data_IF_522383441739
#
_entry.id   IF_522383441739
#
_cell.length_a   1.000
_cell.length_b   1.000
_cell.length_c   1.000
_cell.angle_alpha   90.00
_cell.angle_beta   90.00
_cell.angle_gamma   90.00
#
_symmetry.space_group_name_H-M   'P 1'
#
loop_
_entity.id
_entity.type
_entity.pdbx_description
1 polymer ?
#
# COMPACT_ATOMS: atom_id res chain seq x y z
N UNK A 1 -4.90 11.08 -2.42
CA UNK A 1 -4.69 9.97 -1.62
C UNK A 1 -3.58 8.80 -2.40
N UNK A 2 -4.00 8.17 -2.94
CA UNK A 2 -3.31 7.09 -3.25
C UNK A 2 -2.03 7.23 -4.33
N UNK A 3 -2.13 8.48 -5.25
CA UNK A 3 -1.56 8.83 -5.76
C UNK A 3 -0.38 9.51 -5.21
N UNK A 4 -0.46 10.04 -4.45
CA UNK A 4 0.31 10.76 -3.32
C UNK A 4 1.36 9.72 -3.00
N UNK A 5 0.98 8.95 -2.22
CA UNK A 5 1.28 7.72 -1.37
C UNK A 5 2.30 6.99 -2.53
N UNK A 6 2.10 6.86 -3.76
CA UNK A 6 2.79 6.50 -5.01
C UNK A 6 3.67 7.42 -5.11
N UNK A 7 3.96 8.29 -5.08
CA UNK A 7 4.84 9.64 -5.19
C UNK A 7 5.93 9.17 -4.35
N UNK A 8 5.49 9.11 -2.75
CA UNK A 8 6.25 8.97 -1.78
C UNK A 8 7.41 7.93 -1.51
N UNK A 9 6.34 6.46 -1.99
CA UNK A 9 7.24 5.31 -2.15
C UNK A 9 7.95 5.57 -3.70
N UNK A 10 8.08 5.86 -4.73
CA UNK A 10 8.93 6.20 -5.49
C UNK A 10 10.08 7.01 -5.40
N UNK A 11 9.84 8.52 -4.43
CA UNK A 11 10.82 8.77 -3.66
C UNK A 11 11.89 8.18 -3.11
N UNK A 12 11.88 7.18 -2.29
CA UNK A 12 12.47 5.82 -1.81
C UNK A 12 13.59 5.52 -3.04
N UNK A 13 13.03 5.56 -3.81
CA UNK A 13 13.33 4.48 -5.10
C UNK A 13 13.90 5.51 -5.77
N UNK A 14 13.89 6.52 -6.16
CA UNK A 14 14.66 7.47 -6.35
C UNK A 14 16.20 7.57 -5.86
N UNK A 15 16.10 7.61 -4.83
CA UNK A 15 16.92 7.92 -3.51
C UNK A 15 17.82 6.80 -4.07
N UNK A 16 17.29 5.53 -3.80
CA UNK A 16 17.98 4.11 -3.76
C UNK A 16 18.70 4.07 -5.06
N UNK A 17 18.65 4.57 -6.09
CA UNK A 17 18.63 4.70 -7.59
C UNK A 17 20.11 5.75 -7.57
N UNK A 18 20.18 6.79 -6.78
CA UNK A 18 21.01 7.58 -6.89
C UNK A 18 22.35 7.39 -6.25
N UNK A 19 22.27 6.57 -5.12
CA UNK A 19 23.26 6.24 -4.73
C UNK A 19 23.59 4.96 -4.67
N UNK A 20 23.43 3.63 -5.67
CA UNK A 20 24.20 3.04 -5.85
C UNK A 20 24.59 1.97 -5.50
N UNK A 21 24.13 1.74 -4.59
CA UNK A 21 24.79 0.30 -3.67
C UNK A 21 23.75 -0.98 -3.90
N UNK A 22 24.87 -1.56 -3.71
CA UNK A 22 23.81 -3.12 -3.83
C UNK A 22 22.53 -3.26 -3.16
N UNK A 23 23.20 -2.83 -1.52
CA UNK A 23 21.65 -3.11 -0.80
C UNK A 23 20.82 -2.06 -1.56
N UNK A 24 20.91 -0.31 -1.99
CA UNK A 24 20.05 0.07 -2.35
C UNK A 24 19.01 0.04 -4.29
N UNK A 25 19.58 -1.06 -4.53
CA UNK A 25 19.44 -0.93 -6.27
C UNK A 25 18.16 -2.63 -5.92
N UNK A 26 18.81 -3.89 -4.67
CA UNK A 26 17.62 -4.70 -4.73
C UNK A 26 16.73 -3.77 -3.36
N UNK A 27 16.53 -3.28 -2.96
CA UNK A 27 15.76 -2.48 -1.96
C UNK A 27 14.41 -1.60 -3.35
N UNK A 28 15.19 -0.71 -4.27
CA UNK A 28 15.02 -0.36 -4.92
C UNK A 28 13.62 -1.43 -5.85
N UNK A 29 14.08 -2.43 -6.30
CA UNK A 29 13.26 -3.52 -7.27
C UNK A 29 12.40 -4.28 -6.07
N UNK A 30 12.75 -4.54 -4.94
CA UNK A 30 11.88 -5.00 -3.98
C UNK A 30 10.72 -3.67 -4.05
N UNK A 31 10.92 -2.26 -3.78
CA UNK A 31 9.94 -1.44 -3.44
C UNK A 31 9.13 -1.71 -4.47
N UNK A 32 9.71 -1.43 -5.60
CA UNK A 32 9.53 -1.15 -7.24
C UNK A 32 7.75 -1.53 -7.25
N UNK A 33 8.06 -3.36 -7.21
CA UNK A 33 7.41 -4.24 -7.06
C UNK A 33 6.19 -5.01 -6.14
N UNK A 34 6.88 -4.31 -4.88
CA UNK A 34 5.86 -4.34 -3.85
C UNK A 34 4.48 -3.50 -4.07
N UNK A 35 5.51 -1.91 -4.05
CA UNK A 35 4.32 -1.01 -4.30
C UNK A 35 3.82 -1.24 -5.61
N UNK A 36 3.94 -1.57 -6.58
CA UNK A 36 2.77 -1.89 -7.91
C UNK A 36 1.54 -2.36 -7.70
N UNK A 37 1.85 -3.46 -6.67
CA UNK A 37 0.54 -4.74 -6.55
C UNK A 37 -0.54 -3.95 -5.58
N UNK A 38 0.41 -3.27 -4.55
CA UNK A 38 -0.42 -2.83 -3.16
C UNK A 38 -0.97 -1.17 -3.78
N UNK A 39 -0.30 -0.55 -4.64
CA UNK A 39 -0.65 0.71 -5.02
C UNK A 39 -2.16 0.81 -6.06
N UNK A 40 -2.16 -0.72 -6.93
CA UNK A 40 -2.73 -1.33 -8.26
C UNK A 40 -3.99 -1.73 -7.48
N UNK A 41 -3.88 -1.84 -6.21
CA UNK A 41 -5.28 -2.76 -5.16
C UNK A 41 -5.53 -1.93 -4.40
N UNK A 42 -4.82 -1.08 -4.10
CA UNK A 42 -5.54 0.41 -3.65
C UNK A 42 -6.52 1.26 -4.73
N UNK A 43 -6.16 1.25 -5.76
CA UNK A 43 -7.01 1.81 -6.86
C UNK A 43 -8.23 0.90 -7.47
N UNK A 44 -7.93 -0.60 -7.55
CA UNK A 44 -9.35 -1.45 -7.40
C UNK A 44 -10.13 -1.23 -6.35
N UNK A 45 -9.44 -0.77 -5.49
CA UNK A 45 -10.21 -0.51 -3.80
C UNK A 45 -11.43 0.52 -4.08
N UNK A 46 -10.90 1.78 -4.33
CA UNK A 46 -11.31 2.80 -5.23
C UNK A 46 -12.06 3.39 -5.82
N UNK A 47 -11.90 2.07 -6.94
CA UNK A 47 -12.88 2.07 -8.26
C UNK A 47 -13.64 1.11 -7.64
N UNK A 48 -13.91 0.33 -6.86
CA UNK A 48 -15.07 -0.67 -6.45
C UNK A 48 -16.23 0.31 -5.23
N UNK A 49 -15.38 1.66 -4.43
CA UNK A 49 -16.33 2.28 -3.93
C UNK A 49 -16.76 3.04 -4.91
N UNK A 50 -16.03 4.09 -5.88
CA UNK A 50 -16.66 4.60 -6.86
C UNK A 50 -17.82 4.55 -8.03
N UNK A 51 -17.77 2.78 -8.34
CA UNK A 51 -18.32 2.18 -8.70
C UNK A 51 -20.33 2.42 -8.73
N UNK A 52 -20.18 2.36 -7.06
CA UNK A 52 -21.23 2.21 -5.95
C UNK A 52 -21.69 3.64 -5.44
N UNK A 53 -21.02 4.64 -5.38
CA UNK A 53 -21.12 6.16 -4.77
C UNK A 53 -21.08 6.96 -6.10
N UNK A 54 -20.99 6.62 -7.39
CA UNK A 54 -20.40 7.92 -8.32
C UNK A 54 -19.46 8.99 -8.04
N UNK A 55 -18.77 9.40 -6.75
CA UNK A 55 -17.78 10.50 -6.70
C UNK A 55 -16.47 9.59 -5.69
N UNK A 56 -15.50 10.35 -5.79
CA UNK A 56 -14.44 10.17 -5.22
C UNK A 56 -13.96 10.79 -4.19
N UNK A 57 -14.56 11.61 -3.18
CA UNK A 57 -14.63 12.43 -2.16
C UNK A 57 -14.87 10.84 -1.20
N UNK A 58 -13.54 10.62 -0.56
CA UNK A 58 -13.40 9.81 0.62
C UNK A 58 -14.37 10.18 1.55
N UNK A 59 -15.00 11.26 2.33
CA UNK A 59 -15.65 11.61 3.16
C UNK A 59 -17.38 11.36 2.98
N UNK A 60 -17.14 11.47 1.93
CA UNK A 60 -18.82 10.63 1.28
C UNK A 60 -18.80 9.18 1.68
N UNK A 61 -17.99 8.32 1.48
CA UNK A 61 -17.25 6.92 1.33
C UNK A 61 -17.14 6.29 2.71
N UNK A 62 -17.86 6.48 3.78
CA UNK A 62 -18.05 6.47 5.02
C UNK A 62 -18.58 4.98 5.90
N UNK A 63 -18.45 4.27 6.72
CA UNK A 63 -19.23 3.20 7.13
C UNK A 63 -19.38 1.99 6.56
N UNK A 64 -18.40 1.52 5.66
CA UNK A 64 -18.33 0.48 4.10
C UNK A 64 -18.52 -1.04 5.55
N UNK A 65 -17.82 -0.24 6.84
CA UNK A 65 -17.65 -1.97 7.48
C UNK A 65 -18.92 -2.79 7.53
N UNK A 66 -20.07 -2.09 7.83
CA UNK A 66 -21.39 -2.84 8.53
C UNK A 66 -22.08 -3.25 7.57
N UNK A 67 -21.96 -2.48 6.03
CA UNK A 67 -22.67 -3.36 4.32
C UNK A 67 -21.29 -4.26 4.08
N UNK A 68 -19.83 -3.88 3.88
CA UNK A 68 -19.75 -4.68 2.65
C UNK A 68 -17.95 -5.54 3.78
N UNK A 69 -18.62 -6.25 4.62
CA UNK A 69 -17.13 -6.54 5.70
C UNK A 69 -16.53 -7.24 4.83
N UNK A 70 -16.78 -8.60 4.31
CA UNK A 70 -15.65 -8.65 3.54
C UNK A 70 -14.34 -8.15 2.74
N UNK A 71 -15.58 -6.98 2.31
CA UNK A 71 -14.64 -5.84 1.24
C UNK A 71 -13.68 -5.08 2.44
N UNK A 72 -13.97 -4.87 3.35
CA UNK A 72 -12.89 -3.76 4.61
C UNK A 72 -12.12 -4.85 5.19
N UNK A 73 -12.10 -6.37 4.95
CA UNK A 73 -10.86 -7.36 5.01
C UNK A 73 -9.64 -6.54 4.04
N UNK A 74 -10.32 -7.18 2.89
CA UNK A 74 -9.35 -6.01 1.51
C UNK A 74 -8.79 -4.62 1.87
N UNK A 75 -9.56 -4.01 1.93
CA UNK A 75 -9.16 -2.95 2.24
C UNK A 75 -8.56 -2.68 3.62
N UNK A 76 -8.50 -3.44 4.74
CA UNK A 76 -7.32 -3.87 6.02
C UNK A 76 -6.06 -4.29 5.06
N UNK A 77 -6.23 -5.43 4.32
CA UNK A 77 -4.86 -5.67 4.01
C UNK A 77 -3.88 -5.38 2.89
N UNK A 78 -4.93 -4.13 2.04
CA UNK A 78 -4.04 -2.96 1.40
C UNK A 78 -4.00 -2.20 1.87
N UNK A 79 -4.23 -1.60 3.21
CA UNK A 79 -3.37 -0.60 3.98
C UNK A 79 -2.52 -1.16 4.79
N UNK A 80 -2.61 -2.28 5.22
CA UNK A 80 -1.38 -2.66 5.98
C UNK A 80 0.15 -3.23 5.05
N UNK A 81 -0.38 -3.58 3.97
CA UNK A 81 0.67 -3.47 3.18
C UNK A 81 1.27 -2.15 2.51
N UNK A 82 0.49 -1.12 2.18
CA UNK A 82 1.04 0.47 1.94
C UNK A 82 1.55 0.84 3.30
N UNK A 83 1.28 0.36 4.25
CA UNK A 83 2.30 1.45 5.12
C UNK A 83 3.67 0.12 5.70
N UNK A 84 3.48 -0.84 5.08
CA UNK A 84 4.97 -1.77 5.16
C UNK A 84 4.53 -2.44 6.63
N UNK A 85 3.95 -3.19 7.26
CA UNK A 85 3.95 -3.81 8.14
C UNK A 85 4.33 -4.99 8.18
N UNK A 86 4.79 -5.70 9.19
CA UNK A 86 6.09 -6.58 9.03
C UNK A 86 4.92 -8.13 9.01
N UNK A 87 5.38 -8.93 7.85
CA UNK A 87 6.40 -9.43 7.56
C UNK A 87 6.59 -9.47 5.91
N UNK A 88 5.65 -7.88 5.57
CA UNK A 88 5.53 -7.34 4.11
C UNK A 88 6.67 -7.23 2.96
N UNK A 89 6.41 -7.47 1.59
CA UNK A 89 7.57 -7.04 0.80
C UNK A 89 7.84 -5.45 0.74
N UNK A 90 7.08 -4.76 1.14
CA UNK A 90 6.79 -3.43 0.94
C UNK A 90 8.11 -2.90 2.28
N UNK A 91 8.12 -3.27 3.60
CA UNK A 91 8.93 -3.06 4.40
C UNK A 91 10.22 -3.75 4.08
N UNK A 92 10.48 -5.02 3.54
CA UNK A 92 11.58 -5.44 3.02
C UNK A 92 12.20 -4.62 2.04
N UNK A 93 11.44 -3.72 0.94
CA UNK A 93 11.86 -2.67 0.55
C UNK A 93 12.70 -1.77 0.62
N UNK A 94 11.47 -1.20 1.91
CA UNK A 94 11.39 0.33 2.41
C UNK A 94 12.98 0.24 3.78
N UNK A 95 13.13 -0.96 4.21
CA UNK A 95 14.24 -1.36 4.92
C UNK A 95 15.49 -1.58 5.11
N UNK A 96 15.76 -2.11 3.36
CA UNK A 96 17.02 -2.08 2.99
C UNK A 96 17.54 -0.33 2.08
N UNK A 97 16.25 0.13 1.85
CA UNK A 97 16.72 1.20 1.04
C UNK A 97 16.94 2.32 1.84
N UNK A 98 16.20 2.01 3.21
CA UNK A 98 16.81 3.19 4.84
C UNK A 98 17.83 2.51 4.95
N UNK A 99 18.45 1.33 4.85
CA UNK A 99 20.34 1.06 5.60
C UNK A 99 20.97 1.37 4.66
N UNK A 100 20.31 1.34 3.36
CA UNK A 100 21.93 2.01 2.32
C UNK A 100 21.91 3.57 2.42
N UNK A 101 20.77 4.40 2.45
CA UNK A 101 20.72 5.54 3.02
C UNK A 101 21.23 5.87 4.12
N UNK A 102 21.62 5.06 5.39
CA UNK A 102 21.84 5.23 6.58
C UNK A 102 22.88 5.52 5.92
N UNK A 103 23.88 4.33 5.57
CA UNK A 103 25.50 4.04 5.49
C UNK A 103 25.38 5.08 4.60
N UNK A 104 24.68 6.02 3.50
CA UNK A 104 25.43 7.00 2.66
C UNK A 104 25.84 8.46 3.56
N UNK A 105 24.19 8.26 4.64
CA UNK A 105 24.42 9.67 5.29
C UNK A 105 23.87 9.32 6.30
N UNK A 106 24.43 9.20 7.71
CA UNK A 106 23.81 9.17 8.94
C UNK A 106 21.99 10.29 9.01
N UNK A 107 22.11 11.67 8.67
CA UNK A 107 21.11 12.14 8.83
C UNK A 107 20.49 11.90 7.90
N UNK A 108 20.19 11.14 7.02
CA UNK A 108 19.00 10.41 6.42
C UNK A 108 18.07 9.58 6.92
N UNK A 109 18.38 8.98 8.18
CA UNK A 109 17.65 8.11 9.04
C UNK A 109 16.49 9.20 9.36
N UNK A 110 16.62 10.46 9.85
CA UNK A 110 15.43 11.47 9.84
C UNK A 110 14.39 11.41 9.24
N UNK A 111 14.71 12.03 7.73
CA UNK A 111 14.44 12.13 7.10
C UNK A 111 13.46 10.56 6.29
N UNK A 112 14.33 9.82 6.35
CA UNK A 112 13.25 8.17 6.09
C UNK A 112 12.18 7.86 7.31
N UNK A 113 12.67 8.45 8.83
CA UNK A 113 11.52 7.95 9.69
C UNK A 113 10.46 8.58 9.78
N UNK A 114 10.72 9.84 9.60
CA UNK A 114 9.55 10.90 9.07
C UNK A 114 8.56 10.52 8.31
N UNK A 115 9.19 10.25 6.96
CA UNK A 115 8.42 9.77 5.88
C UNK A 115 7.81 8.59 6.09
N UNK A 116 8.06 7.61 6.86
CA UNK A 116 7.59 6.35 7.16
C UNK A 116 6.60 6.28 8.43
N UNK A 117 7.02 7.09 9.26
CA UNK A 117 5.55 7.79 10.15
C UNK A 117 4.40 8.26 9.47
N UNK A 118 4.83 9.53 8.60
CA UNK A 118 3.40 9.70 7.66
C UNK A 118 2.73 9.21 6.70
N UNK A 119 3.56 8.07 6.14
CA UNK A 119 2.85 6.68 5.53
C UNK A 119 1.52 5.66 6.67
N UNK A 120 2.18 5.43 7.77
CA UNK A 120 1.26 4.70 8.66
C UNK A 120 0.18 5.70 8.64
N UNK A 121 0.49 7.20 9.04
CA UNK A 121 -0.61 8.40 9.56
C UNK A 121 -1.50 7.95 8.31
N UNK A 122 -1.43 8.45 7.51
CA UNK A 122 -2.27 9.15 5.86
C UNK A 122 -2.64 7.22 5.43
N UNK A 123 -2.11 6.19 5.27
CA UNK A 123 -2.68 5.09 5.32
C UNK A 123 -3.60 4.81 6.24
N UNK A 124 -3.49 4.39 7.32
CA UNK A 124 -4.33 4.35 8.33
C UNK A 124 -5.66 5.12 8.72
N UNK A 125 -5.30 6.20 8.38
CA UNK A 125 -6.58 7.30 7.91
C UNK A 125 -7.40 7.37 6.73
N UNK A 126 -6.88 7.03 5.64
CA UNK A 126 -7.75 6.18 4.30
C UNK A 126 -8.41 5.49 4.56
N UNK A 127 -7.81 4.62 5.88
CA UNK A 127 -8.69 3.33 6.07
C UNK A 127 -10.31 2.98 7.07
N UNK A 128 -9.82 4.09 8.29
CA UNK A 128 -10.58 4.82 9.24
C UNK A 128 -11.46 5.64 8.64
N UNK A 129 -11.05 6.17 7.99
CA UNK A 129 -11.89 7.41 7.04
C UNK A 129 -13.42 6.51 6.40
N UNK A 130 -12.50 5.93 5.09
CA UNK A 130 -13.50 4.93 4.79
C UNK A 130 -14.38 3.43 4.96
N UNK A 131 -13.37 3.31 5.94
CA UNK A 131 -14.00 1.76 6.60
C UNK A 131 -15.45 1.75 7.93
N UNK A 132 -14.69 2.96 8.50
CA UNK A 132 -15.29 2.97 10.10
C UNK A 132 -16.12 4.37 9.60
N UNK A 133 -17.17 4.95 11.31
CA UNK A 133 -17.66 5.57 11.45
C UNK A 133 -19.91 5.26 11.14
N UNK A 134 -20.50 5.90 11.56
CA UNK A 134 -21.84 6.07 10.81
C UNK A 134 -21.99 5.82 9.43
N UNK A 135 -22.21 4.90 8.78
CA UNK A 135 -23.10 4.98 7.52
C UNK A 135 -24.01 6.05 7.15
N UNK A 136 -23.75 6.74 5.98
CA UNK A 136 -24.07 7.75 5.09
C UNK A 136 -25.66 7.36 4.97
N UNK A 137 -26.79 8.06 5.22
CA UNK A 137 -28.56 7.65 5.05
C UNK A 137 -28.14 7.28 3.19
N UNK A 138 -27.83 8.07 2.45
CA UNK A 138 -27.51 8.03 1.24
C UNK A 138 -26.96 6.53 0.68
N UNK A 139 -26.34 5.63 1.48
CA UNK A 139 -25.55 4.73 1.48
C UNK A 139 -26.40 3.80 1.70
N UNK A 140 -27.43 3.52 2.25
CA UNK A 140 -28.09 2.31 2.86
C UNK A 140 -28.18 1.40 1.72
N UNK A 141 -29.02 1.68 1.10
CA UNK A 141 -29.31 0.50 -0.29
C UNK A 141 -27.58 0.12 -1.28
N UNK A 142 -26.64 -0.09 -0.95
CA UNK A 142 -25.79 -0.27 -1.75
C UNK A 142 -25.83 -2.02 -1.72
N UNK A 143 -25.23 -2.26 -3.20
CA UNK A 143 -25.15 -3.79 -3.67
C UNK A 143 -24.50 -4.47 -2.93
N UNK A 144 -24.26 -5.93 -2.54
CA UNK A 144 -23.41 -6.89 -2.16
C UNK A 144 -21.55 -6.72 -3.23
N UNK A 145 -20.85 -7.41 -2.09
CA UNK A 145 -19.46 -7.44 -3.01
C UNK A 145 -19.93 -8.42 -4.10
N UNK A 146 -19.34 -8.23 -5.65
CA UNK A 146 -19.40 -9.08 -6.51
C UNK A 146 -18.53 -9.58 -6.32
N UNK A 147 -18.38 -10.96 -7.45
CA UNK A 147 -16.99 -12.04 -6.97
C UNK A 147 -16.43 -11.44 -7.75
N UNK A 148 -16.65 -10.97 -9.05
CA UNK A 148 -15.52 -10.36 -9.45
C UNK A 148 -14.13 -9.69 -9.29
N UNK A 149 -15.10 -8.76 -7.88
CA UNK A 149 -14.67 -7.42 -7.09
C UNK A 149 -13.33 -8.49 -6.15
N UNK A 150 -13.81 -9.55 -5.49
CA UNK A 150 -13.38 -10.14 -4.60
C UNK A 150 -12.31 -10.93 -5.37
N UNK A 151 -12.26 -11.30 -6.82
CA UNK A 151 -11.43 -12.04 -7.12
C UNK A 151 -10.33 -11.51 -7.53
N UNK A 152 -10.66 -9.78 -8.62
CA UNK A 152 -9.34 -9.34 -8.32
C UNK A 152 -8.43 -8.43 -7.13
N UNK A 153 -9.65 -8.10 -6.10
CA UNK A 153 -8.30 -8.20 -5.04
C UNK A 153 -7.46 -9.47 -4.27
N UNK A 154 -8.02 -10.88 -4.84
CA UNK A 154 -7.14 -12.00 -3.93
C UNK A 154 -6.34 -11.84 -5.49
N UNK A 155 -6.34 -11.13 -6.58
CA UNK A 155 -5.09 -12.13 -7.67
C UNK A 155 -4.10 -11.04 -7.17
N UNK A 156 -4.24 -10.04 -7.03
CA UNK A 156 -3.28 -8.63 -6.29
C UNK A 156 -2.17 -9.17 -5.01
N UNK A 157 -3.52 -9.80 -4.18
CA UNK A 157 -2.87 -10.12 -2.66
C UNK A 157 -2.14 -11.23 -2.81
N UNK A 158 -2.75 -12.34 -3.86
CA UNK A 158 -2.32 -13.68 -3.51
C UNK A 158 -0.74 -13.65 -3.84
N UNK A 159 -0.27 -13.16 -5.07
CA UNK A 159 1.39 -12.95 -5.62
C UNK A 159 2.20 -11.75 -4.63
N UNK A 160 1.14 -10.97 -3.68
CA UNK A 160 2.20 -10.13 -2.23
C UNK A 160 2.06 -11.27 -1.13
N UNK A 161 1.52 -12.25 -1.17
CA UNK A 161 1.33 -13.24 -0.27
C UNK A 161 2.69 -14.07 -0.14
N UNK A 162 2.63 -14.65 -2.09
CA UNK A 162 3.60 -15.24 -2.09
C UNK A 162 4.92 -14.93 -2.32
N UNK A 163 5.27 -13.80 -3.06
CA UNK A 163 6.60 -13.03 -2.75
C UNK A 163 7.29 -12.76 -1.09
N UNK A 164 6.76 -12.97 -0.20
CA UNK A 164 7.02 -13.18 1.84
C UNK A 164 7.72 -14.52 1.35
N UNK A 165 7.36 -15.24 0.77
CA UNK A 165 7.95 -16.71 1.29
C UNK A 165 9.08 -16.93 0.47
N UNK A 166 9.16 -16.25 -0.89
CA UNK A 166 10.63 -15.94 -1.51
C UNK A 166 10.72 -15.00 -1.84
N UNK A 167 11.34 -14.14 -1.19
CA UNK A 167 11.67 -12.46 -1.71
C UNK A 167 12.95 -12.68 -3.04
N UNK A 168 13.71 -13.75 -2.75
CA UNK A 168 14.78 -14.20 -3.30
C UNK A 168 14.66 -13.92 -4.97
N UNK A 169 13.39 -13.99 -5.49
CA UNK A 169 12.73 -13.74 -7.00
C UNK A 169 13.05 -12.51 -7.50
N UNK A 170 12.27 -11.64 -6.70
CA UNK A 170 12.34 -10.03 -6.70
C UNK A 170 13.48 -8.99 -6.66
N UNK A 171 14.53 -9.58 -5.78
CA UNK A 171 15.85 -8.73 -5.09
C UNK A 171 16.48 -9.40 -6.59
N UNK A 172 17.08 -8.35 -7.15
CA UNK A 172 18.01 -8.23 -8.08
C UNK A 172 19.25 -8.46 -7.70
N UNK A 173 19.47 -9.10 -6.83
CA UNK A 173 21.13 -9.66 -6.47
C UNK A 173 21.95 -10.16 -7.73
N UNK A 174 22.70 -9.51 -7.99
CA UNK A 174 23.79 -10.13 -9.11
C UNK A 174 23.81 -11.11 -8.94
N UNK A 175 24.08 -12.26 -9.94
CA UNK A 175 24.84 -13.23 -9.87
C UNK A 175 26.21 -12.65 -10.25
#
# INVERSE_FOLDING_TARGET
>A
LIAYSSVSHMGLVIAACLIQTPWSITGAMILMIAHGLTSSMLFCLANTNYERTHTRTLILARGFQTILPLMTTWWLLANLTNMALPPTINLMGELTIISALFNWSQPTIILTGLGTLITAIYSLHMFLTTQRNKLPLHTITTDPTHTREHLIMALHMLPLILLIMKPIIISSTFA
#
